data_IF_050334896003
#
_entry.id   IF_050334896003
#
_cell.length_a   1.000
_cell.length_b   1.000
_cell.length_c   1.000
_cell.angle_alpha   90.00
_cell.angle_beta   90.00
_cell.angle_gamma   90.00
#
_symmetry.space_group_name_H-M   'P 1'
#
loop_
_entity.id
_entity.type
_entity.pdbx_description
1 polymer ?
#
# COMPACT_ATOMS: atom_id res chain seq x y z
N UNK A 1 10.57 -44.05 93.20
CA UNK A 1 11.36 -43.39 92.79
C UNK A 1 12.71 -44.43 92.38
N UNK A 2 12.98 -45.35 92.74
CA UNK A 2 14.48 -46.67 91.78
C UNK A 2 13.92 -47.04 90.88
N UNK A 3 12.87 -47.39 90.43
CA UNK A 3 12.91 -47.67 89.20
C UNK A 3 12.51 -46.74 87.98
N UNK A 4 12.52 -45.56 88.19
CA UNK A 4 12.58 -44.28 87.16
C UNK A 4 13.87 -44.01 87.15
N UNK A 5 15.10 -43.80 88.31
CA UNK A 5 16.04 -44.31 88.17
C UNK A 5 17.40 -45.05 87.26
N UNK A 6 16.47 -46.46 87.28
CA UNK A 6 17.24 -47.39 86.28
C UNK A 6 16.91 -47.21 85.18
N UNK A 7 15.77 -46.49 84.58
CA UNK A 7 15.52 -46.40 83.60
C UNK A 7 15.96 -45.38 82.48
N UNK A 8 17.29 -44.37 83.14
CA UNK A 8 17.58 -43.14 82.88
C UNK A 8 19.22 -43.34 83.22
N UNK A 9 19.64 -44.47 83.63
CA UNK A 9 21.07 -45.02 83.49
C UNK A 9 21.48 -45.85 82.34
N UNK A 10 20.39 -46.68 81.82
CA UNK A 10 20.41 -47.03 80.52
C UNK A 10 20.31 -46.38 79.38
N UNK A 11 19.89 -45.06 79.18
CA UNK A 11 19.83 -44.27 78.35
C UNK A 11 21.36 -44.15 77.68
N UNK A 12 21.46 -44.32 76.12
CA UNK A 12 22.79 -44.10 75.27
C UNK A 12 23.63 -42.76 75.70
N UNK A 13 22.99 -42.11 75.94
CA UNK A 13 23.46 -40.39 76.14
C UNK A 13 24.38 -40.26 77.65
N UNK A 14 23.67 -41.25 78.34
CA UNK A 14 23.93 -41.62 79.97
C UNK A 14 24.91 -42.35 80.05
N UNK A 15 24.70 -43.43 79.41
CA UNK A 15 26.32 -44.48 79.24
C UNK A 15 27.19 -43.99 78.63
N UNK A 16 27.13 -43.25 77.16
CA UNK A 16 28.22 -42.76 76.95
C UNK A 16 29.06 -41.63 77.98
N UNK A 17 28.51 -40.41 78.87
CA UNK A 17 28.55 -39.78 79.62
C UNK A 17 29.97 -40.25 80.94
N UNK A 18 29.19 -41.75 80.88
CA UNK A 18 29.87 -42.56 81.75
C UNK A 18 31.25 -43.09 81.83
N UNK A 19 31.68 -43.51 80.08
CA UNK A 19 32.90 -44.21 79.72
C UNK A 19 33.89 -42.90 79.59
N UNK A 20 33.29 -41.84 78.72
CA UNK A 20 33.62 -40.92 77.99
C UNK A 20 33.93 -39.52 78.18
N UNK A 21 33.40 -39.12 79.27
CA UNK A 21 32.72 -37.61 80.35
C UNK A 21 31.88 -37.20 79.56
N UNK A 22 31.21 -37.45 78.63
CA UNK A 22 30.36 -37.44 77.93
C UNK A 22 29.69 -37.48 76.68
N UNK A 23 27.95 -37.84 76.14
CA UNK A 23 27.40 -38.71 75.52
C UNK A 23 26.11 -37.41 74.92
N UNK A 24 26.13 -37.95 73.59
CA UNK A 24 24.73 -37.21 72.50
C UNK A 24 23.99 -38.51 72.07
N UNK A 25 22.98 -37.78 72.44
CA UNK A 25 21.74 -38.63 71.96
C UNK A 25 20.55 -37.34 70.74
N UNK A 26 20.15 -37.86 69.92
CA UNK A 26 18.95 -37.50 69.21
C UNK A 26 17.63 -38.23 69.16
N UNK A 27 16.31 -37.80 69.74
CA UNK A 27 15.63 -38.64 69.99
C UNK A 27 14.24 -37.79 69.20
N UNK A 28 13.75 -38.48 68.25
CA UNK A 28 12.12 -37.76 68.05
C UNK A 28 11.05 -38.37 68.59
N UNK A 29 10.53 -37.18 69.49
CA UNK A 29 9.41 -38.00 70.65
C UNK A 29 7.84 -37.92 69.86
N UNK A 30 7.37 -39.40 69.69
CA UNK A 30 6.34 -39.62 68.82
C UNK A 30 4.84 -38.95 69.19
N UNK A 31 4.78 -38.14 70.49
CA UNK A 31 3.86 -37.54 71.35
C UNK A 31 3.62 -35.88 70.55
N UNK A 32 5.06 -35.56 71.00
CA UNK A 32 5.37 -34.36 70.16
C UNK A 32 6.21 -33.68 68.99
N UNK A 33 6.46 -34.93 67.55
CA UNK A 33 6.77 -34.68 66.82
C UNK A 33 7.44 -33.22 66.39
N UNK A 34 8.85 -33.56 67.67
CA UNK A 34 10.00 -33.11 67.98
C UNK A 34 10.65 -33.93 67.86
N UNK A 35 12.27 -33.21 67.28
CA UNK A 35 13.80 -34.07 67.91
C UNK A 35 13.63 -33.11 68.79
N UNK A 36 14.19 -33.85 70.19
CA UNK A 36 14.91 -33.81 71.12
C UNK A 36 16.12 -34.09 71.40
N UNK A 37 17.42 -32.84 71.13
CA UNK A 37 18.90 -33.51 71.71
C UNK A 37 19.28 -33.25 73.19
N UNK A 38 19.60 -34.74 73.29
CA UNK A 38 19.90 -34.61 74.78
C UNK A 38 21.63 -34.54 74.65
N UNK A 39 22.01 -33.91 75.58
CA UNK A 39 23.96 -34.54 76.28
C UNK A 39 23.81 -34.06 77.52
N UNK A 40 24.69 -35.23 77.65
CA UNK A 40 25.58 -35.77 79.00
C UNK A 40 26.86 -35.22 79.65
N UNK A 41 26.84 -34.75 80.46
CA UNK A 41 28.19 -34.42 80.86
C UNK A 41 28.30 -34.91 82.19
N UNK A 42 29.63 -35.97 82.58
CA UNK A 42 30.08 -36.31 83.98
C UNK A 42 30.95 -35.37 84.65
N UNK A 43 29.93 -35.40 86.09
CA UNK A 43 30.84 -34.20 86.88
C UNK A 43 31.68 -35.17 88.07
N UNK A 44 32.46 -33.86 88.18
CA UNK A 44 33.88 -34.51 88.86
C UNK A 44 33.10 -35.11 90.47
N UNK A 45 32.49 -34.93 90.70
CA UNK A 45 31.40 -35.85 91.85
C UNK A 45 30.97 -37.71 91.82
N UNK A 46 31.03 -37.77 89.89
CA UNK A 46 30.40 -39.06 89.54
C UNK A 46 29.19 -38.90 88.77
N UNK A 47 28.58 -37.99 89.41
CA UNK A 47 27.38 -37.61 88.59
C UNK A 47 27.12 -37.35 87.39
N UNK A 48 25.82 -36.82 86.90
CA UNK A 48 26.12 -37.23 85.06
C UNK A 48 25.11 -36.09 85.20
N UNK A 49 25.54 -35.04 84.75
CA UNK A 49 24.09 -33.90 84.18
C UNK A 49 23.67 -34.04 82.86
N UNK A 50 22.39 -34.08 82.67
CA UNK A 50 22.01 -34.20 81.65
C UNK A 50 20.95 -33.09 80.93
N UNK A 51 20.95 -32.50 79.98
CA UNK A 51 20.27 -31.29 79.42
C UNK A 51 19.47 -31.85 78.62
N UNK A 52 18.64 -31.46 78.15
CA UNK A 52 17.72 -31.50 76.74
C UNK A 52 16.96 -30.10 75.70
N UNK A 53 17.20 -29.94 74.75
CA UNK A 53 16.60 -29.26 74.20
C UNK A 53 15.75 -29.84 72.94
N UNK A 54 14.46 -29.63 73.23
CA UNK A 54 13.64 -29.93 72.15
C UNK A 54 14.09 -28.57 70.56
N UNK A 55 14.50 -29.01 69.87
CA UNK A 55 14.41 -27.94 68.15
C UNK A 55 13.04 -28.80 67.93
N UNK A 56 12.05 -27.48 67.48
CA UNK A 56 11.08 -27.76 66.48
C UNK A 56 11.78 -27.82 65.10
N UNK A 57 10.81 -29.14 64.38
CA UNK A 57 11.45 -29.60 63.28
C UNK A 57 11.17 -28.16 62.01
N UNK A 58 12.10 -27.72 61.54
CA UNK A 58 12.33 -26.40 60.88
C UNK A 58 11.01 -27.30 59.54
N UNK A 59 10.63 -28.37 59.16
CA UNK A 59 9.27 -29.18 58.47
C UNK A 59 7.76 -28.47 59.32
N UNK A 60 7.77 -28.39 60.14
CA UNK A 60 6.59 -27.90 61.00
C UNK A 60 6.60 -26.40 60.54
N UNK A 61 7.09 -25.49 61.02
CA UNK A 61 7.05 -24.16 60.54
C UNK A 61 7.41 -23.88 59.04
N UNK A 62 7.56 -24.83 57.66
CA UNK A 62 7.46 -24.82 56.46
C UNK A 62 6.01 -25.07 56.55
N UNK A 63 5.65 -26.07 57.10
CA UNK A 63 4.42 -26.61 57.16
C UNK A 63 3.23 -25.93 57.37
N UNK A 64 3.33 -25.08 58.29
CA UNK A 64 2.36 -23.98 58.56
C UNK A 64 2.35 -22.86 57.38
N UNK A 65 3.61 -22.49 56.72
CA UNK A 65 3.21 -21.03 55.68
C UNK A 65 2.23 -21.77 54.69
N UNK A 66 2.56 -23.18 54.31
CA UNK A 66 1.97 -23.27 52.71
C UNK A 66 0.31 -22.93 52.74
N UNK A 67 -0.24 -22.93 53.84
CA UNK A 67 -1.89 -22.32 53.08
C UNK A 67 -1.75 -20.77 53.36
N UNK A 68 -0.72 -20.01 53.76
CA UNK A 68 -1.02 -18.42 53.63
C UNK A 68 -0.17 -18.23 51.99
N UNK A 69 1.50 -19.24 51.47
CA UNK A 69 1.80 -19.27 50.29
C UNK A 69 0.30 -19.30 49.48
N UNK A 70 0.04 -20.82 49.35
CA UNK A 70 -1.11 -20.70 48.56
C UNK A 70 -2.23 -19.77 48.47
N UNK A 71 -2.67 -19.11 49.31
CA UNK A 71 -3.57 -18.28 49.29
C UNK A 71 -3.25 -16.98 48.29
N UNK A 72 -1.76 -16.86 48.41
CA UNK A 72 -1.21 -15.77 48.00
C UNK A 72 -0.72 -15.87 46.13
N UNK A 73 -0.98 -17.22 46.20
CA UNK A 73 -0.54 -17.95 44.99
C UNK A 73 -1.79 -17.66 44.22
N UNK A 74 -3.02 -17.62 44.60
CA UNK A 74 -4.25 -17.87 43.66
C UNK A 74 -4.65 -16.58 44.17
N UNK A 75 -4.47 -15.80 44.67
CA UNK A 75 -4.96 -14.21 44.63
C UNK A 75 -3.95 -13.71 43.50
N UNK A 76 -2.55 -13.88 43.63
CA UNK A 76 -1.98 -13.54 42.07
C UNK A 76 -2.19 -13.59 40.88
N UNK A 77 -3.05 -15.23 40.63
CA UNK A 77 -3.24 -15.46 39.36
C UNK A 77 -4.31 -14.90 39.03
N UNK A 78 -4.91 -14.57 40.63
CA UNK A 78 -6.75 -14.11 40.03
C UNK A 78 -6.47 -13.14 39.29
N UNK A 79 -5.57 -12.28 39.90
CA UNK A 79 -5.17 -10.62 39.31
C UNK A 79 -4.78 -10.60 38.39
N UNK A 80 -3.80 -11.27 38.18
CA UNK A 80 -3.03 -11.86 36.64
C UNK A 80 -4.16 -12.43 35.31
N UNK A 81 -5.08 -13.53 35.67
CA UNK A 81 -6.43 -13.33 34.51
C UNK A 81 -7.19 -12.02 34.14
N UNK A 82 -7.35 -11.18 35.69
CA UNK A 82 -7.97 -10.16 35.44
C UNK A 82 -7.45 -9.16 34.67
N UNK A 83 -6.27 -9.14 34.63
CA UNK A 83 -5.53 -7.48 34.09
C UNK A 83 -5.05 -8.55 32.65
N UNK A 84 -4.69 -9.99 32.34
CA UNK A 84 -4.61 -9.95 31.28
C UNK A 84 -5.91 -10.23 30.22
N UNK A 85 -7.17 -10.36 30.55
CA UNK A 85 -8.85 -10.30 30.32
C UNK A 85 -9.04 -8.77 29.70
N UNK A 86 -8.89 -7.84 30.62
CA UNK A 86 -8.79 -6.34 30.55
C UNK A 86 -7.98 -5.89 29.49
N UNK A 87 -6.63 -6.36 29.43
CA UNK A 87 -5.60 -5.86 28.68
C UNK A 87 -6.11 -6.09 27.26
N UNK A 88 -6.63 -7.60 26.65
CA UNK A 88 -6.75 -8.02 25.83
C UNK A 88 -8.32 -7.53 24.94
N UNK A 89 -9.13 -7.57 26.18
CA UNK A 89 -10.59 -6.42 25.79
C UNK A 89 -10.22 -5.22 25.26
N UNK A 90 -9.51 -4.56 26.07
CA UNK A 90 -9.39 -3.16 25.70
C UNK A 90 -8.19 -3.25 23.97
N UNK A 91 -7.07 -4.10 23.79
CA UNK A 91 -6.12 -3.96 23.07
C UNK A 91 -6.71 -4.45 21.63
N UNK A 92 -7.49 -5.71 21.62
CA UNK A 92 -8.15 -6.46 20.39
C UNK A 92 -9.46 -6.40 20.37
N UNK A 93 -10.39 -4.88 21.28
CA UNK A 93 -11.75 -4.19 20.67
C UNK A 93 -11.75 -3.79 19.59
N UNK A 94 -10.62 -2.74 19.58
CA UNK A 94 -10.74 -1.72 18.93
C UNK A 94 -10.42 -2.31 17.20
N UNK A 95 -8.87 -3.13 17.32
CA UNK A 95 -8.74 -4.03 16.11
C UNK A 95 -9.89 -4.70 15.53
N UNK A 96 -10.61 -5.75 15.86
CA UNK A 96 -11.79 -5.91 15.86
C UNK A 96 -12.83 -5.76 14.75
N UNK A 97 -13.10 -4.54 15.32
CA UNK A 97 -13.50 -3.55 14.88
C UNK A 97 -13.81 -2.70 13.77
N UNK A 98 -12.47 -2.69 13.86
CA UNK A 98 -11.05 -1.70 12.54
C UNK A 98 -11.77 -2.84 11.17
N UNK A 99 -11.36 -4.34 11.72
CA UNK A 99 -11.16 -5.08 10.69
C UNK A 99 -12.66 -5.51 10.47
N UNK A 100 -14.21 -5.41 11.10
CA UNK A 100 -15.06 -5.83 10.96
C UNK A 100 -15.97 -4.45 9.89
N UNK A 101 -15.50 -3.24 10.01
CA UNK A 101 -15.91 -1.88 9.51
C UNK A 101 -15.45 -0.86 8.58
N UNK A 102 -14.22 -1.40 7.46
CA UNK A 102 -13.10 -0.07 7.22
C UNK A 102 -14.02 0.96 6.94
N UNK A 103 -15.12 0.55 6.35
CA UNK A 103 -16.07 1.82 5.83
C UNK A 103 -16.36 2.68 7.39
N UNK A 104 -16.52 2.70 8.24
CA UNK A 104 -16.52 3.60 9.43
C UNK A 104 -15.10 3.75 10.03
N UNK A 105 -13.96 3.47 9.69
CA UNK A 105 -13.34 4.24 10.62
C UNK A 105 -13.05 5.52 10.53
N UNK A 106 -13.52 6.53 9.46
CA UNK A 106 -13.13 7.76 9.87
C UNK A 106 -14.18 7.94 11.23
N UNK A 107 -15.60 7.56 11.66
CA UNK A 107 -16.03 7.49 12.97
C UNK A 107 -14.96 7.36 13.95
N UNK A 108 -14.45 6.08 13.48
CA UNK A 108 -13.89 5.83 14.98
C UNK A 108 -12.65 6.72 15.83
N UNK A 109 -11.88 7.42 14.06
CA UNK A 109 -10.78 8.39 15.03
C UNK A 109 -11.29 9.39 15.88
N UNK A 110 -12.76 9.37 15.98
CA UNK A 110 -12.73 10.39 16.98
C UNK A 110 -13.26 10.12 18.20
N UNK A 111 -12.78 8.65 18.66
CA UNK A 111 -12.65 7.97 19.46
C UNK A 111 -12.16 7.19 20.25
N UNK A 112 -10.42 7.24 19.34
CA UNK A 112 -9.61 6.26 19.60
C UNK A 112 -9.00 7.01 21.05
N UNK A 113 -8.96 5.94 22.06
CA UNK A 113 -7.93 6.38 22.80
C UNK A 113 -6.53 6.46 23.12
N UNK A 114 -6.16 5.59 21.38
CA UNK A 114 -4.19 5.25 21.45
C UNK A 114 -4.03 5.97 20.38
N UNK A 115 -2.71 6.62 20.71
CA UNK A 115 -2.18 7.61 20.16
C UNK A 115 -0.96 7.09 19.11
N UNK A 116 -1.06 5.58 19.48
CA UNK A 116 0.00 5.07 18.61
C UNK A 116 -0.81 3.81 17.86
N UNK A 117 -1.75 3.44 17.72
CA UNK A 117 -2.19 2.98 16.87
C UNK A 117 -2.98 4.31 15.55
N UNK A 118 -2.94 5.41 15.38
CA UNK A 118 -3.41 6.39 14.44
C UNK A 118 -2.29 6.25 13.42
N UNK A 119 -1.17 6.55 13.46
CA UNK A 119 -0.34 6.31 12.42
C UNK A 119 -0.77 4.57 10.79
N UNK A 120 -0.98 3.94 12.00
CA UNK A 120 -1.43 2.37 11.62
C UNK A 120 -2.65 2.36 10.75
N UNK A 121 -3.78 3.00 11.49
CA UNK A 121 -4.95 3.30 11.06
C UNK A 121 -5.35 3.78 9.55
N UNK A 122 -3.96 5.42 9.74
CA UNK A 122 -4.08 6.27 8.37
C UNK A 122 -3.47 5.35 7.40
N UNK A 123 -2.58 4.74 7.84
CA UNK A 123 -1.90 3.70 6.31
C UNK A 123 -2.59 2.65 6.02
N UNK A 124 -3.33 1.94 6.69
CA UNK A 124 -4.82 1.62 6.60
C UNK A 124 -5.54 1.54 5.68
N UNK A 125 -5.98 2.97 5.80
CA UNK A 125 -7.30 4.26 5.03
C UNK A 125 -6.41 4.40 3.69
N UNK A 126 -5.61 4.79 3.99
CA UNK A 126 -4.96 5.06 2.84
C UNK A 126 -4.72 3.95 1.50
N UNK A 127 -4.31 2.90 2.17
CA UNK A 127 -4.13 1.99 1.36
C UNK A 127 -5.69 1.54 1.07
N UNK A 128 -6.68 1.43 2.09
CA UNK A 128 -8.11 0.97 1.68
C UNK A 128 -8.65 2.20 0.16
N UNK A 129 -8.32 3.08 0.65
CA UNK A 129 -9.00 4.21 -0.27
C UNK A 129 -8.28 4.10 -1.67
N UNK A 130 -6.89 3.77 -1.78
CA UNK A 130 -6.65 3.63 -2.88
C UNK A 130 -6.76 2.39 -3.89
N UNK A 131 -7.17 1.46 -3.51
CA UNK A 131 -8.09 0.17 -3.52
C UNK A 131 -8.98 0.19 -4.41
N UNK A 132 -9.98 1.09 -3.19
CA UNK A 132 -11.22 1.29 -3.83
C UNK A 132 -11.05 2.56 -4.97
N UNK A 133 -10.35 3.71 -5.09
CA UNK A 133 -10.39 4.12 -5.80
C UNK A 133 -9.82 3.74 -7.42
N UNK A 134 -9.05 2.55 -7.41
CA UNK A 134 -8.31 1.71 -8.42
C UNK A 134 -9.72 0.51 -8.88
N UNK A 135 -10.25 0.17 -7.92
CA UNK A 135 -11.41 -0.58 -8.68
C UNK A 135 -12.33 0.59 -9.22
N UNK A 136 -12.49 1.41 -8.67
CA UNK A 136 -13.63 2.12 -9.11
C UNK A 136 -13.11 2.96 -10.82
N UNK A 137 -11.71 3.47 -10.65
CA UNK A 137 -10.94 3.26 -11.93
C UNK A 137 -11.43 2.35 -13.08
N UNK A 138 -11.08 1.22 -12.72
CA UNK A 138 -11.19 0.09 -13.45
C UNK A 138 -12.61 -0.31 -14.24
N UNK A 139 -13.54 0.25 -13.15
CA UNK A 139 -14.94 -0.56 -13.33
C UNK A 139 -15.29 0.94 -14.58
N UNK A 140 -14.97 2.13 -14.42
CA UNK A 140 -15.36 3.34 -15.06
C UNK A 140 -14.90 3.15 -16.32
N UNK A 141 -13.52 2.90 -16.31
CA UNK A 141 -12.39 2.15 -17.58
C UNK A 141 -13.33 1.03 -18.46
N UNK A 142 -13.96 0.28 -17.91
CA UNK A 142 -14.65 -1.04 -18.43
C UNK A 142 -16.00 -0.91 -19.15
N UNK A 143 -16.80 0.38 -17.99
CA UNK A 143 -18.02 0.69 -18.89
C UNK A 143 -17.56 1.77 -19.82
N UNK A 144 -16.64 2.55 -19.70
CA UNK A 144 -16.50 3.57 -21.18
C UNK A 144 -15.52 3.05 -22.30
N UNK A 145 -15.10 2.03 -21.87
CA UNK A 145 -14.65 1.25 -23.58
C UNK A 145 -15.70 0.59 -24.10
N UNK A 146 -16.88 -0.09 -23.19
CA UNK A 146 -17.99 -1.01 -24.12
C UNK A 146 -18.67 0.27 -24.16
N UNK A 147 -18.83 1.56 -24.09
CA UNK A 147 -19.88 2.62 -24.71
C UNK A 147 -18.42 3.28 -25.86
N UNK A 148 -18.05 3.37 -25.49
CA UNK A 148 -17.09 4.29 -26.89
C UNK A 148 -16.67 3.02 -28.11
N UNK A 149 -17.03 2.13 -27.85
CA UNK A 149 -16.83 0.51 -28.79
C UNK A 149 -18.24 0.10 -29.36
N UNK A 150 -19.44 0.83 -28.73
CA UNK A 150 -20.62 0.42 -29.15
C UNK A 150 -21.02 1.51 -30.25
N UNK A 151 -20.76 2.62 -30.15
CA UNK A 151 -21.29 4.07 -30.82
C UNK A 151 -20.96 3.66 -32.29
N UNK A 152 -19.73 3.42 -32.58
CA UNK A 152 -19.07 3.70 -34.23
C UNK A 152 -19.28 1.50 -34.42
N UNK A 153 -19.44 1.06 -33.91
CA UNK A 153 -19.79 -0.23 -34.34
C UNK A 153 -21.66 -0.01 -34.68
N UNK A 154 -22.54 0.50 -33.98
CA UNK A 154 -24.21 0.80 -34.43
C UNK A 154 -24.07 1.52 -35.54
N UNK A 155 -23.37 2.54 -35.83
CA UNK A 155 -23.31 3.47 -36.76
C UNK A 155 -22.89 2.85 -38.01
N UNK A 156 -21.71 1.84 -37.97
CA UNK A 156 -21.13 0.58 -39.17
C UNK A 156 -22.55 0.01 -39.57
N UNK A 157 -22.82 -0.47 -38.85
CA UNK A 157 -23.90 -1.99 -38.93
C UNK A 157 -25.37 -0.92 -39.22
N UNK A 158 -25.97 -0.14 -38.91
CA UNK A 158 -26.89 0.81 -39.26
C UNK A 158 -26.57 1.26 -40.42
N UNK A 159 -25.36 2.00 -41.28
CA UNK A 159 -25.04 2.25 -42.46
C UNK A 159 -25.48 1.04 -43.67
N UNK A 160 -24.62 -0.27 -43.23
CA UNK A 160 -24.54 -1.33 -44.05
C UNK A 160 -25.66 -1.82 -44.11
N UNK A 161 -27.00 -2.14 -43.06
CA UNK A 161 -28.18 -2.17 -43.22
C UNK A 161 -29.13 -1.84 -44.07
N UNK A 162 -29.09 -0.22 -44.34
CA UNK A 162 -29.20 0.58 -45.03
C UNK A 162 -29.41 0.24 -46.48
N UNK A 163 -27.85 0.22 -46.40
CA UNK A 163 -27.48 -0.01 -48.11
C UNK A 163 -27.90 -1.35 -48.55
N UNK A 164 -27.33 -2.12 -47.85
CA UNK A 164 -28.26 -3.75 -47.65
C UNK A 164 -29.92 -4.31 -48.63
N UNK A 165 -30.19 -3.18 -47.83
CA UNK A 165 -32.20 -2.95 -47.84
C UNK A 165 -32.66 -1.88 -48.78
N UNK A 166 -31.53 -1.85 -49.96
CA UNK A 166 -31.80 -0.56 -51.18
C UNK A 166 -32.39 0.31 -50.62
N UNK A 167 -32.49 1.22 -49.24
CA UNK A 167 -33.40 2.13 -48.72
C UNK A 167 -32.31 3.75 -49.05
N UNK A 168 -30.80 3.64 -49.72
CA UNK A 168 -30.47 4.54 -50.16
C UNK A 168 -29.83 4.58 -51.53
N UNK A 169 -30.31 5.95 -52.18
CA UNK A 169 -29.53 6.06 -53.54
C UNK A 169 -28.33 6.17 -53.70
N UNK A 170 -27.74 5.98 -55.04
CA UNK A 170 -26.70 5.74 -55.34
C UNK A 170 -25.74 6.85 -55.35
N UNK A 171 -26.10 7.77 -54.84
CA UNK A 171 -25.50 9.29 -54.78
C UNK A 171 -25.01 8.68 -53.31
N UNK A 172 -25.67 8.66 -52.64
CA UNK A 172 -25.64 8.42 -50.49
C UNK A 172 -25.09 7.18 -50.72
N UNK A 173 -24.80 6.26 -51.31
CA UNK A 173 -23.95 4.59 -51.06
C UNK A 173 -22.82 4.89 -50.94
N UNK A 174 -21.90 6.10 -51.52
CA UNK A 174 -20.43 6.41 -51.33
C UNK A 174 -20.18 7.43 -50.08
N UNK A 175 -21.34 8.12 -49.77
CA UNK A 175 -21.32 8.19 -48.48
C UNK A 175 -21.53 7.84 -47.46
N UNK A 176 -22.16 6.97 -47.12
CA UNK A 176 -22.75 5.71 -46.18
C UNK A 176 -21.46 4.88 -45.89
N UNK A 177 -20.69 4.47 -47.31
CA UNK A 177 -19.36 3.72 -47.13
C UNK A 177 -18.28 4.12 -46.48
N UNK A 178 -18.11 5.47 -47.30
CA UNK A 178 -17.22 6.99 -46.66
C UNK A 178 -17.04 7.17 -44.74
N UNK A 179 -19.34 6.82 -44.18
CA UNK A 179 -18.98 6.51 -42.49
C UNK A 179 -18.52 5.50 -42.31
N UNK A 180 -19.42 4.28 -42.79
CA UNK A 180 -18.59 2.79 -42.36
C UNK A 180 -17.18 2.93 -42.26
N UNK A 181 -16.28 3.09 -43.54
CA UNK A 181 -14.99 3.31 -43.16
C UNK A 181 -14.37 4.03 -41.92
N UNK A 182 -14.66 5.44 -41.98
CA UNK A 182 -14.15 6.76 -40.63
C UNK A 182 -14.62 5.72 -39.11
N UNK A 183 -15.92 5.28 -39.04
CA UNK A 183 -15.90 4.57 -38.14
C UNK A 183 -15.09 3.24 -37.67
N UNK A 184 -14.88 2.32 -38.90
CA UNK A 184 -13.93 1.06 -38.35
C UNK A 184 -12.92 1.68 -38.10
N UNK A 185 -12.30 2.66 -39.09
CA UNK A 185 -10.98 3.48 -38.57
C UNK A 185 -10.78 3.99 -37.01
N UNK A 186 -11.69 4.50 -36.82
CA UNK A 186 -11.85 5.06 -35.28
C UNK A 186 -11.68 4.10 -34.53
N UNK A 187 -12.88 2.82 -34.58
CA UNK A 187 -12.39 1.43 -33.57
C UNK A 187 -11.73 1.21 -33.49
N UNK A 188 -10.62 0.46 -34.50
CA UNK A 188 -8.87 0.43 -34.80
C UNK A 188 -8.41 0.91 -33.85
N UNK A 189 -8.38 2.64 -33.94
CA UNK A 189 -7.52 3.50 -33.43
C UNK A 189 -7.92 3.47 -31.63
N UNK A 190 -9.26 3.18 -31.69
CA UNK A 190 -9.51 2.87 -29.73
C UNK A 190 -9.23 1.21 -29.51
N UNK A 191 -8.97 0.57 -30.31
CA UNK A 191 -8.45 -0.98 -29.67
C UNK A 191 -7.17 -1.00 -29.39
N UNK A 192 -6.24 -0.25 -30.58
CA UNK A 192 -4.56 0.01 -30.72
C UNK A 192 -4.23 1.01 -29.44
N UNK A 193 -4.61 2.11 -28.85
CA UNK A 193 -4.84 2.62 -27.77
C UNK A 193 -5.31 2.30 -26.18
N UNK A 194 -5.93 0.85 -26.52
CA UNK A 194 -6.38 0.29 -25.45
C UNK A 194 -5.50 -0.84 -25.35
N UNK A 195 -4.65 -1.81 -26.22
CA UNK A 195 -4.29 -2.41 -25.86
C UNK A 195 -2.48 -2.02 -25.49
N UNK A 196 -2.06 -0.63 -25.79
CA UNK A 196 -1.68 0.13 -25.85
C UNK A 196 -1.20 0.65 -24.17
N UNK A 197 -2.37 0.79 -23.78
CA UNK A 197 -2.39 1.16 -21.89
C UNK A 197 -2.43 0.01 -20.94
N UNK A 198 -2.62 -1.13 -21.82
CA UNK A 198 -2.82 -2.14 -20.91
C UNK A 198 -1.23 -2.60 -20.92
N UNK A 199 -0.81 -2.79 -22.13
CA UNK A 199 0.90 -2.83 -22.12
C UNK A 199 1.62 -2.13 -21.14
N UNK A 200 1.18 -0.30 -20.85
CA UNK A 200 1.66 0.39 -20.57
C UNK A 200 1.20 0.53 -18.25
N UNK A 201 0.20 -0.67 -18.39
CA UNK A 201 -0.55 -1.00 -17.02
C UNK A 201 0.73 -1.95 -16.39
N UNK A 202 1.70 -2.92 -17.81
CA UNK A 202 2.19 -4.06 -17.09
C UNK A 202 3.18 -3.91 -16.44
N UNK A 203 3.89 -4.64 -15.38
CA UNK A 203 5.55 -4.92 -15.31
C UNK A 203 6.79 -5.05 -16.12
N UNK A 204 6.54 -5.10 -17.30
CA UNK A 204 7.57 -5.27 -18.13
C UNK A 204 7.66 -3.99 -18.98
N UNK A 205 6.35 -2.63 -18.96
CA UNK A 205 6.95 -1.87 -19.35
C UNK A 205 7.96 -1.54 -18.97
N UNK A 206 8.76 -1.36 -18.01
CA UNK A 206 10.17 -0.92 -17.61
C UNK A 206 11.18 -1.58 -18.36
N UNK A 207 11.16 -2.42 -19.01
CA UNK A 207 12.00 -3.27 -20.20
C UNK A 207 12.21 -2.00 -21.16
N UNK A 208 13.60 -2.15 -21.32
CA UNK A 208 14.40 -1.43 -22.62
C UNK A 208 14.81 -0.41 -22.53
N UNK A 209 14.67 -0.05 -21.03
CA UNK A 209 15.63 1.71 -20.95
C UNK A 209 16.81 1.70 -21.29
N UNK A 210 17.28 2.54 -22.38
CA UNK A 210 18.88 3.09 -22.86
C UNK A 210 18.36 4.27 -22.89
N UNK A 211 20.19 4.69 -22.84
CA UNK A 211 20.50 6.19 -23.47
C UNK A 211 20.08 6.99 -24.34
N UNK A 212 19.32 7.65 -24.70
CA UNK A 212 18.61 7.91 -26.27
C UNK A 212 18.99 9.24 -26.04
N UNK A 213 18.97 9.89 -27.75
CA UNK A 213 19.12 11.47 -27.76
C UNK A 213 17.50 11.55 -28.32
N UNK A 214 17.09 12.06 -26.97
CA UNK A 214 15.68 13.01 -27.26
C UNK A 214 15.72 13.80 -28.95
N UNK A 215 16.62 14.82 -29.03
CA UNK A 215 16.33 15.62 -29.83
C UNK A 215 16.00 14.78 -31.15
N UNK A 216 16.97 13.91 -31.68
CA UNK A 216 16.90 13.25 -32.84
C UNK A 216 15.39 12.43 -32.62
N UNK A 217 15.14 11.54 -31.58
CA UNK A 217 13.86 10.94 -31.70
C UNK A 217 12.43 12.07 -32.35
N UNK A 218 12.90 13.23 -31.46
CA UNK A 218 11.70 14.31 -31.84
C UNK A 218 11.31 14.69 -33.37
N UNK A 219 12.81 14.86 -33.58
CA UNK A 219 13.14 15.13 -34.92
C UNK A 219 12.21 14.55 -35.73
N UNK A 220 12.70 12.68 -36.00
CA UNK A 220 12.23 12.19 -36.51
C UNK A 220 10.86 11.89 -36.74
N UNK A 221 10.03 12.35 -35.33
CA UNK A 221 8.22 12.31 -35.18
C UNK A 221 8.00 13.72 -35.41
N UNK A 222 8.45 14.56 -35.69
CA UNK A 222 8.16 15.77 -36.23
C UNK A 222 8.17 15.38 -38.13
N UNK A 223 9.24 14.93 -38.72
CA UNK A 223 9.28 14.31 -40.14
C UNK A 223 8.07 13.84 -40.79
N UNK A 224 7.75 12.73 -39.64
CA UNK A 224 6.25 12.12 -39.90
C UNK A 224 4.66 12.82 -39.78
N UNK A 225 5.16 13.71 -38.90
CA UNK A 225 3.76 14.38 -38.66
C UNK A 225 3.44 15.24 -40.08
N UNK A 226 3.96 15.94 -40.24
CA UNK A 226 4.21 17.27 -41.09
C UNK A 226 3.18 17.11 -42.66
N UNK A 227 2.78 15.65 -42.57
CA UNK A 227 1.81 15.50 -44.13
C UNK A 227 0.68 15.63 -43.45
N UNK A 228 0.51 15.69 -41.81
CA UNK A 228 -0.94 15.61 -41.10
C UNK A 228 -0.86 17.02 -41.00
N UNK A 229 -0.10 17.72 -40.52
CA UNK A 229 0.09 19.25 -39.85
C UNK A 229 -0.42 19.95 -41.07
N UNK A 230 -0.19 19.67 -42.60
CA UNK A 230 -0.12 20.57 -44.01
C UNK A 230 -1.80 19.91 -44.47
N UNK A 231 -1.93 18.84 -44.28
CA UNK A 231 -3.44 18.94 -44.46
C UNK A 231 -4.44 19.25 -43.92
N UNK A 232 -4.06 19.74 -42.01
CA UNK A 232 -5.17 20.62 -41.39
C UNK A 232 -4.68 22.06 -41.53
N UNK A 233 -3.48 22.45 -42.56
CA UNK A 233 -2.91 23.96 -42.77
C UNK A 233 -2.73 24.17 -41.10
N UNK A 234 -1.96 23.48 -40.39
CA UNK A 234 -1.13 24.14 -39.27
C UNK A 234 0.64 23.99 -39.59
N UNK A 235 1.05 25.07 -39.70
CA UNK A 235 2.35 25.23 -39.32
C UNK A 235 3.12 24.44 -38.45
N UNK A 236 4.41 23.53 -38.35
CA UNK A 236 4.76 22.81 -38.03
C UNK A 236 6.39 23.23 -37.37
N UNK A 237 6.36 23.87 -36.08
CA UNK A 237 8.07 24.11 -36.18
C UNK A 237 8.88 22.93 -35.34
N UNK A 238 9.98 22.51 -35.41
CA UNK A 238 10.71 22.09 -34.52
C UNK A 238 12.06 22.91 -33.92
N UNK A 239 12.78 23.19 -33.06
CA UNK A 239 14.05 23.40 -32.33
C UNK A 239 14.75 22.65 -31.19
N UNK A 240 16.08 22.97 -31.20
CA UNK A 240 16.37 22.23 -30.12
C UNK A 240 17.80 21.72 -30.03
N UNK A 241 18.66 21.28 -29.34
CA UNK A 241 20.03 20.67 -28.90
C UNK A 241 19.88 19.25 -28.69
N UNK A 242 20.75 18.93 -29.13
CA UNK A 242 21.37 17.43 -28.58
C UNK A 242 21.01 17.05 -27.23
N UNK A 243 19.98 15.78 -26.99
CA UNK A 243 19.79 15.82 -25.44
C UNK A 243 19.85 14.37 -25.39
N UNK A 244 20.51 13.99 -24.41
CA UNK A 244 20.15 12.33 -23.76
C UNK A 244 19.24 12.17 -22.43
N UNK A 245 18.64 11.35 -22.92
CA UNK A 245 17.67 10.89 -21.89
C UNK A 245 17.71 9.13 -21.89
N UNK A 246 17.34 9.25 -20.05
CA UNK A 246 17.47 7.29 -20.21
C UNK A 246 15.87 7.16 -20.23
N UNK A 247 15.16 6.33 -21.40
CA UNK A 247 14.00 6.07 -21.60
C UNK A 247 13.83 4.81 -22.85
N UNK A 248 12.93 4.22 -22.87
CA UNK A 248 12.21 3.31 -24.17
C UNK A 248 12.07 4.50 -25.27
N UNK A 249 12.75 3.82 -26.42
CA UNK A 249 12.56 4.51 -27.40
C UNK A 249 10.96 4.54 -28.24
N UNK A 250 10.48 3.44 -27.74
CA UNK A 250 8.79 3.10 -28.50
C UNK A 250 7.94 4.18 -27.99
N UNK A 251 8.01 4.13 -26.44
CA UNK A 251 7.16 4.70 -25.30
C UNK A 251 7.11 6.57 -25.73
N UNK A 252 9.16 6.27 -25.55
CA UNK A 252 9.10 8.34 -25.91
C UNK A 252 8.56 8.60 -27.31
N UNK A 253 8.90 7.78 -28.24
CA UNK A 253 8.22 8.13 -29.78
C UNK A 253 6.57 8.21 -29.28
N UNK A 254 5.45 7.56 -28.75
CA UNK A 254 4.27 7.55 -28.61
C UNK A 254 4.21 8.69 -27.74
N UNK A 255 4.70 8.93 -26.73
CA UNK A 255 4.43 10.31 -25.91
C UNK A 255 4.81 11.33 -26.91
N UNK A 256 5.94 12.00 -28.06
CA UNK A 256 5.53 12.90 -28.57
C UNK A 256 4.79 12.76 -30.12
N UNK A 257 4.81 11.74 -30.76
CA UNK A 257 3.50 11.63 -31.19
C UNK A 257 1.84 11.98 -30.78
N UNK A 258 1.54 11.70 -29.61
CA UNK A 258 0.08 11.97 -28.65
C UNK A 258 0.48 13.51 -28.57
N UNK A 259 1.45 14.05 -28.28
CA UNK A 259 1.24 15.57 -27.66
C UNK A 259 1.28 16.32 -29.21
N UNK A 260 1.89 16.01 -29.83
CA UNK A 260 1.94 16.82 -31.40
C UNK A 260 1.01 16.73 -32.21
N UNK A 261 0.02 15.04 -32.39
CA UNK A 261 -0.80 15.19 -32.90
C UNK A 261 -2.42 15.60 -31.81
N UNK A 262 -2.38 16.01 -30.32
CA UNK A 262 -2.96 16.33 -29.91
C UNK A 262 -2.79 18.41 -30.64
N UNK A 263 -1.78 19.04 -30.33
CA UNK A 263 -1.84 20.23 -30.65
C UNK A 263 -2.33 20.48 -32.00
N UNK A 264 -1.60 19.62 -33.14
CA UNK A 264 -2.16 19.93 -34.48
C UNK A 264 -3.62 19.78 -34.79
N UNK A 265 -4.65 18.58 -34.02
CA UNK A 265 -5.62 18.53 -34.23
C UNK A 265 -6.76 19.51 -33.30
N UNK A 266 -6.58 20.03 -32.05
CA UNK A 266 -6.80 21.17 -31.43
C UNK A 266 -5.91 22.40 -32.17
N UNK A 267 -5.89 22.37 -33.24
CA UNK A 267 -5.42 24.03 -33.45
C UNK A 267 -6.66 24.36 -34.79
N UNK A 268 -5.96 25.94 -34.37
CA UNK A 268 -7.26 26.55 -35.51
C UNK A 268 -6.60 26.78 -37.21
N UNK A 269 -7.21 26.39 -38.31
CA UNK A 269 -6.54 26.93 -39.39
C UNK A 269 -5.33 27.90 -39.62
N UNK A 270 -4.46 27.97 -40.11
CA UNK A 270 -3.06 28.65 -40.18
C UNK A 270 -2.70 29.15 -38.86
N UNK A 271 -2.51 28.31 -37.88
CA UNK A 271 -2.08 28.42 -36.32
C UNK A 271 -0.85 27.51 -36.72
N UNK A 272 -0.02 27.23 -35.64
CA UNK A 272 1.05 27.09 -34.91
C UNK A 272 1.70 25.90 -34.13
N UNK A 273 2.40 24.94 -34.31
CA UNK A 273 2.81 24.22 -33.23
C UNK A 273 4.61 24.25 -32.89
N UNK A 274 4.65 24.58 -31.67
CA UNK A 274 6.04 24.65 -31.72
C UNK A 274 6.67 23.90 -30.90
N UNK A 275 7.31 23.05 -30.92
CA UNK A 275 8.08 21.70 -30.11
C UNK A 275 9.39 21.74 -30.01
N UNK A 276 9.90 21.86 -28.74
CA UNK A 276 11.34 22.27 -28.31
C UNK A 276 12.07 20.92 -27.84
N UNK A 277 13.31 21.36 -27.83
CA UNK A 277 14.24 19.73 -27.12
C UNK A 277 15.18 20.91 -26.49
N UNK A 278 15.60 21.29 -25.08
CA UNK A 278 16.24 21.82 -24.39
C UNK A 278 16.83 21.50 -22.98
N UNK A 279 17.83 21.64 -22.64
CA UNK A 279 18.35 21.71 -21.43
C UNK A 279 17.84 22.58 -20.64
N UNK A 280 17.35 21.95 -19.13
CA UNK A 280 17.10 23.21 -18.31
C UNK A 280 17.59 23.45 -17.11
N UNK A 281 18.42 23.64 -16.21
CA UNK A 281 18.82 23.59 -15.05
C UNK A 281 18.99 22.46 -14.65
N UNK A 282 19.84 21.74 -15.87
CA UNK A 282 20.82 20.34 -15.62
C UNK A 282 19.45 19.00 -15.95
N UNK A 283 18.05 19.17 -16.38
CA UNK A 283 17.24 18.53 -16.71
C UNK A 283 16.74 18.57 -18.40
N UNK A 284 16.57 17.49 -19.23
CA UNK A 284 15.92 17.75 -20.23
C UNK A 284 14.68 17.91 -20.78
N UNK A 285 14.26 19.09 -20.90
CA UNK A 285 12.94 19.39 -21.46
C UNK A 285 12.64 18.98 -22.49
N UNK A 286 11.22 18.39 -22.66
CA UNK A 286 10.41 18.88 -23.86
C UNK A 286 9.34 19.33 -23.78
N UNK A 287 9.11 21.03 -24.53
CA UNK A 287 7.97 21.60 -25.06
C UNK A 287 7.18 21.39 -26.20
N UNK A 288 5.78 21.44 -26.26
CA UNK A 288 4.99 21.26 -27.22
C UNK A 288 4.36 22.32 -26.88
N UNK A 289 4.19 23.17 -27.87
CA UNK A 289 3.46 24.53 -27.72
C UNK A 289 2.36 24.79 -28.56
N UNK A 290 1.17 25.13 -28.76
CA UNK A 290 0.16 25.39 -29.72
C UNK A 290 -0.57 26.84 -29.52
N UNK A 291 -1.04 27.02 -30.42
CA UNK A 291 -1.72 28.43 -30.73
C UNK A 291 -3.35 27.48 -30.76
N UNK A 292 -3.83 26.93 -30.32
CA UNK A 292 -5.39 26.37 -30.71
C UNK A 292 -6.41 27.02 -30.08
N UNK A 293 -7.21 25.83 -29.65
CA UNK A 293 -8.70 26.33 -29.09
C UNK A 293 -8.40 26.74 -27.60
N UNK A 294 -7.39 26.07 -26.87
CA UNK A 294 -7.00 26.41 -25.53
C UNK A 294 -7.80 24.97 -24.83
N UNK A 295 -7.58 25.03 -23.44
CA UNK A 295 -8.32 23.91 -22.09
C UNK A 295 -8.75 25.29 -20.91
N UNK A 296 -10.03 25.06 -20.76
CA UNK A 296 -10.37 25.86 -19.99
C UNK A 296 -9.98 25.43 -18.36
N UNK A 297 -9.66 26.14 -17.38
CA UNK A 297 -8.79 25.45 -16.09
C UNK A 297 -9.52 24.91 -15.11
N UNK A 298 -10.95 24.92 -15.60
CA UNK A 298 -11.58 23.51 -14.29
C UNK A 298 -11.35 22.54 -14.89
N UNK A 299 -11.04 22.04 -16.38
CA UNK A 299 -10.86 21.06 -16.95
C UNK A 299 -9.13 20.85 -17.28
N UNK A 300 -8.30 21.04 -17.06
CA UNK A 300 -6.67 21.49 -17.06
C UNK A 300 -6.48 19.65 -16.54
N UNK A 301 -6.62 19.59 -14.81
CA UNK A 301 -6.37 18.29 -14.27
C UNK A 301 -7.12 17.02 -14.98
N UNK A 302 -8.28 17.42 -15.77
CA UNK A 302 -9.23 16.32 -16.04
C UNK A 302 -8.58 15.90 -17.79
N UNK A 303 -8.16 16.14 -18.17
CA UNK A 303 -7.96 15.87 -19.32
C UNK A 303 -6.78 14.86 -19.78
N UNK A 304 -6.16 14.46 -18.68
CA UNK A 304 -5.45 13.53 -18.55
C UNK A 304 -6.03 12.26 -18.03
N UNK A 305 -7.16 12.47 -17.40
CA UNK A 305 -8.17 10.97 -17.47
C UNK A 305 -8.43 10.26 -18.48
N UNK A 306 -8.61 9.15 -18.59
CA UNK A 306 -8.69 8.12 -19.27
C UNK A 306 -10.13 8.61 -20.04
N UNK A 307 -10.78 8.41 -21.37
CA UNK A 307 -12.01 9.12 -22.22
C UNK A 307 -12.20 10.26 -22.11
N UNK A 308 -11.59 10.93 -21.02
CA UNK A 308 -11.88 12.22 -20.86
C UNK A 308 -11.93 13.67 -22.08
N UNK A 309 -13.07 14.05 -22.05
CA UNK A 309 -12.90 15.04 -23.48
C UNK A 309 -13.50 16.29 -23.01
N UNK A 310 -13.06 17.42 -22.86
CA UNK A 310 -13.66 18.78 -22.97
C UNK A 310 -14.76 18.98 -23.63
N UNK A 311 -15.20 18.82 -25.59
CA UNK A 311 -16.13 18.68 -25.72
C UNK A 311 -16.02 17.35 -26.65
N UNK A 312 -17.48 17.12 -26.04
CA UNK A 312 -18.02 15.49 -26.71
C UNK A 312 -18.54 15.63 -28.00
N UNK A 313 -19.23 16.85 -28.54
CA UNK A 313 -20.01 17.43 -29.47
C UNK A 313 -18.58 17.47 -31.07
N UNK A 314 -18.04 18.43 -30.78
CA UNK A 314 -16.79 18.37 -31.50
C UNK A 314 -15.78 17.47 -32.04
N UNK A 315 -15.59 16.62 -30.39
CA UNK A 315 -14.75 15.57 -30.96
C UNK A 315 -14.95 14.08 -31.56
N UNK A 316 -16.36 14.14 -32.01
CA UNK A 316 -16.96 13.49 -32.60
C UNK A 316 -16.41 13.53 -34.32
N UNK A 317 -16.16 14.77 -34.76
CA UNK A 317 -15.99 15.26 -36.10
C UNK A 317 -13.88 15.20 -36.35
N UNK A 318 -13.82 15.61 -34.88
CA UNK A 318 -12.12 15.43 -35.18
C UNK A 318 -11.34 13.52 -34.71
N UNK A 319 -12.38 12.86 -34.28
CA UNK A 319 -12.28 11.60 -33.91
C UNK A 319 -11.13 11.12 -32.95
N UNK A 320 -11.21 12.09 -31.74
CA UNK A 320 -9.91 11.64 -30.71
C UNK A 320 -10.39 10.31 -29.88
N UNK A 321 -9.90 9.47 -29.56
CA UNK A 321 -10.31 8.35 -28.47
C UNK A 321 -10.37 9.13 -26.77
N UNK A 322 -9.49 10.47 -26.71
CA UNK A 322 -9.74 10.63 -25.18
C UNK A 322 -8.90 9.44 -24.82
N UNK A 323 -7.30 8.85 -24.86
CA UNK A 323 -6.92 8.27 -24.47
C UNK A 323 -5.36 8.46 -24.45
N UNK A 324 -5.19 8.96 -25.93
CA UNK A 324 -4.07 9.99 -25.68
C UNK A 324 -2.90 10.80 -24.67
N UNK A 325 -3.71 12.09 -24.13
CA UNK A 325 -3.19 12.26 -22.88
C UNK A 325 -3.37 11.46 -21.67
N UNK A 326 -3.62 10.59 -21.50
CA UNK A 326 -4.23 9.42 -20.25
C UNK A 326 -2.61 8.53 -20.67
N UNK A 327 -2.56 8.38 -21.79
CA UNK A 327 -1.01 7.50 -21.92
C UNK A 327 0.19 8.42 -22.18
N UNK A 328 0.00 9.65 -22.51
CA UNK A 328 1.14 10.35 -21.99
C UNK A 328 1.59 10.43 -20.75
N UNK A 329 0.65 10.83 -19.45
CA UNK A 329 0.88 10.78 -18.45
C UNK A 329 1.40 9.88 -17.95
N UNK A 330 0.77 8.51 -18.39
CA UNK A 330 1.08 7.32 -17.66
C UNK A 330 3.16 6.57 -18.70
N UNK A 331 2.90 7.25 -19.26
CA UNK A 331 4.73 7.22 -20.19
C UNK A 331 5.44 8.50 -18.95
N UNK A 332 5.14 9.60 -18.75
CA UNK A 332 5.91 10.23 -18.12
C UNK A 332 6.16 9.76 -16.58
N UNK A 333 5.18 8.75 -16.04
CA UNK A 333 4.92 8.50 -14.96
C UNK A 333 6.37 7.12 -14.67
N UNK A 334 6.44 6.23 -15.93
CA UNK A 334 7.43 5.17 -16.26
C UNK A 334 8.22 5.73 -16.27
N UNK A 335 8.61 7.25 -16.37
CA UNK A 335 9.92 8.10 -16.88
C UNK A 335 10.57 8.63 -16.03
N UNK A 336 9.93 8.79 -14.65
CA UNK A 336 10.11 9.44 -13.29
C UNK A 336 10.01 10.81 -13.87
N UNK A 337 9.54 11.27 -14.49
CA UNK A 337 9.40 12.42 -15.62
C UNK A 337 9.14 13.45 -14.70
N UNK A 338 8.96 14.66 -15.00
CA UNK A 338 7.77 16.12 -14.31
C UNK A 338 6.54 15.95 -15.94
N UNK A 339 5.57 16.36 -15.22
CA UNK A 339 4.79 17.01 -16.26
C UNK A 339 4.01 18.08 -16.33
N UNK A 340 3.80 19.31 -16.95
CA UNK A 340 3.12 20.17 -16.38
C UNK A 340 2.48 20.88 -18.04
N UNK A 341 1.26 21.43 -17.46
CA UNK A 341 0.56 21.93 -18.04
C UNK A 341 -0.12 23.48 -18.34
N UNK A 342 -0.09 24.05 -18.64
CA UNK A 342 -0.53 26.03 -18.78
C UNK A 342 -1.21 25.79 -20.26
N UNK A 343 -2.50 26.77 -20.11
CA UNK A 343 -3.51 26.63 -21.19
C UNK A 343 -4.63 28.01 -20.49
N UNK A 344 -4.69 28.93 -22.07
CA UNK A 344 -5.83 29.68 -21.92
C UNK A 344 -6.21 29.50 -23.17
N UNK A 345 -8.30 29.55 -22.57
CA UNK A 345 -8.88 29.32 -24.01
C UNK A 345 -9.07 30.22 -24.83
N UNK A 346 -8.39 30.03 -26.59
CA UNK A 346 -8.59 31.29 -27.37
C UNK A 346 -6.91 30.99 -27.83
N UNK A 347 -5.90 30.84 -26.67
CA UNK A 347 -4.68 31.45 -26.94
C UNK A 347 -3.66 30.07 -27.00
N UNK A 348 -4.42 28.93 -26.81
CA UNK A 348 -3.61 27.72 -27.13
C UNK A 348 -2.91 26.93 -25.90
N UNK A 349 -2.19 25.43 -26.17
CA UNK A 349 -1.84 24.91 -24.94
C UNK A 349 -0.34 24.40 -24.46
N UNK A 350 0.52 24.94 -23.85
CA UNK A 350 1.75 24.31 -23.70
C UNK A 350 1.54 23.41 -22.12
N UNK A 351 2.29 22.05 -23.38
CA UNK A 351 2.48 20.83 -22.21
C UNK A 351 4.19 20.91 -22.42
N UNK A 352 4.62 20.45 -21.05
CA UNK A 352 6.21 20.56 -20.77
C UNK A 352 6.48 19.45 -20.12
N UNK A 353 7.73 18.25 -20.48
CA UNK A 353 7.79 17.45 -19.75
C UNK A 353 9.30 16.99 -19.53
N UNK A 354 9.59 17.24 -18.33
CA UNK A 354 11.00 17.09 -17.49
C UNK A 354 11.79 15.75 -17.27
N UNK A 355 12.55 15.62 -17.59
CA UNK A 355 13.69 14.15 -17.72
C UNK A 355 14.38 14.64 -16.71
#
# INVERSE_FOLDING_TARGET
>A
RRQRQMCIRDRPEVESAFDKGTGDSVRTSATMNSNTFYHAIKLNDGTVLRVSIAARSIWNMFASSIPAMLIVTVIIVGICVVLAKSLTRKLMKPIETLAGNLEQASVIQKKTEYKELVPFMNAIRIQHEGVLAAAKSRQDFTANVSHELKTPLTAISGYAELIENGMVEKKQQIHFATEIRRNAQRLLSLINDIIKLSELDSSEAQQGFEQLDLYGLVKDCMENLQVNAEQRKVALNFDGTDCMVRGNRQLLTELVENLCQNAIRYNNEGGTVNVTVHKLGGKTVLTVEDNGIGIPKDQQERVFERFYRVDKSRSKETGGTGLGLAIVKHIVELHDAGLTLDSEVGRGTTIKVEF
#
